data_IF_371359806843
#
_entry.id   IF_371359806843
#
_cell.length_a   1.000
_cell.length_b   1.000
_cell.length_c   1.000
_cell.angle_alpha   90.00
_cell.angle_beta   90.00
_cell.angle_gamma   90.00
#
_symmetry.space_group_name_H-M   'P 1'
#
loop_
_entity.id
_entity.type
_entity.pdbx_description
1 polymer ?
#
# COMPACT_ATOMS: atom_id res chain seq x y z
N UNK A 1 0.44 -82.56 26.11
CA UNK A 1 1.12 -82.93 24.42
C UNK A 1 0.96 -82.07 23.70
N UNK A 2 1.88 -81.34 23.08
CA UNK A 2 2.01 -80.64 21.81
C UNK A 2 0.78 -80.02 21.41
N UNK A 3 1.55 -78.97 20.90
CA UNK A 3 2.53 -77.82 20.29
C UNK A 3 2.31 -77.05 19.63
N UNK A 4 2.71 -75.62 20.46
CA UNK A 4 3.48 -74.62 19.66
C UNK A 4 3.23 -74.48 18.06
N UNK A 5 2.27 -74.45 17.35
CA UNK A 5 2.26 -73.51 16.04
C UNK A 5 1.35 -72.64 16.29
N UNK A 6 0.06 -72.32 17.20
CA UNK A 6 -0.52 -71.17 17.18
C UNK A 6 0.19 -69.70 17.97
N UNK A 7 0.80 -69.85 18.88
CA UNK A 7 1.61 -68.78 19.81
C UNK A 7 2.60 -68.12 18.74
N UNK A 8 3.12 -69.55 18.36
CA UNK A 8 4.73 -68.76 17.25
C UNK A 8 4.01 -68.20 16.19
N UNK A 9 3.03 -68.35 16.10
CA UNK A 9 2.38 -67.14 14.35
C UNK A 9 2.47 -65.73 15.08
N UNK A 10 1.78 -65.90 16.56
CA UNK A 10 1.43 -64.24 16.96
C UNK A 10 2.44 -63.61 16.98
N UNK A 11 3.39 -64.35 18.10
CA UNK A 11 4.89 -63.64 18.28
C UNK A 11 5.91 -63.02 17.06
N UNK A 12 5.79 -63.48 16.07
CA UNK A 12 6.63 -63.74 15.24
C UNK A 12 5.98 -62.71 14.32
N UNK A 13 4.67 -62.04 13.94
CA UNK A 13 3.84 -61.03 13.43
C UNK A 13 4.07 -59.71 14.20
N UNK A 14 4.33 -59.67 15.36
CA UNK A 14 4.76 -58.59 16.47
C UNK A 14 5.90 -58.19 16.25
N UNK A 15 7.13 -58.85 16.31
CA UNK A 15 8.14 -59.12 16.02
C UNK A 15 8.65 -57.86 14.78
N UNK A 16 7.86 -58.20 13.68
CA UNK A 16 8.19 -57.98 12.42
C UNK A 16 7.51 -56.76 12.10
N UNK A 17 6.63 -56.19 12.55
CA UNK A 17 5.68 -54.83 12.98
C UNK A 17 6.82 -54.44 13.96
N UNK A 18 7.65 -54.47 15.14
CA UNK A 18 8.64 -53.56 15.83
C UNK A 18 9.96 -53.49 15.40
N UNK A 19 10.23 -54.29 14.13
CA UNK A 19 11.68 -54.14 13.21
C UNK A 19 11.36 -53.23 11.90
N UNK A 20 10.09 -52.87 11.72
CA UNK A 20 9.96 -52.08 10.69
C UNK A 20 9.72 -50.44 10.86
N UNK A 21 10.48 -50.16 12.48
CA UNK A 21 10.62 -48.32 12.64
C UNK A 21 11.82 -48.27 12.12
N UNK A 22 12.14 -48.61 10.63
CA UNK A 22 13.68 -47.41 9.72
C UNK A 22 12.56 -46.36 9.85
N UNK A 23 13.44 -45.23 10.53
CA UNK A 23 13.00 -43.97 10.45
C UNK A 23 12.89 -43.40 8.84
N UNK A 24 11.28 -43.76 8.49
CA UNK A 24 10.75 -42.74 7.10
C UNK A 24 10.81 -41.90 7.93
N UNK A 25 11.28 -40.82 7.76
CA UNK A 25 11.52 -39.17 7.84
C UNK A 25 10.03 -39.04 6.60
N UNK A 26 8.67 -38.95 7.39
CA UNK A 26 8.17 -38.17 6.54
C UNK A 26 8.49 -37.14 6.80
N UNK A 27 9.03 -36.62 5.64
CA UNK A 27 8.87 -35.23 5.43
C UNK A 27 7.30 -34.89 4.86
N UNK A 28 6.68 -34.59 5.77
CA UNK A 28 5.27 -33.74 5.38
C UNK A 28 6.03 -32.33 4.86
N UNK A 29 6.14 -33.10 2.85
CA UNK A 29 6.20 -31.49 1.89
C UNK A 29 4.89 -30.58 2.69
N UNK A 30 5.31 -29.99 3.51
CA UNK A 30 3.72 -28.69 3.58
C UNK A 30 4.03 -28.36 2.07
N UNK A 31 3.06 -29.27 1.37
CA UNK A 31 2.65 -28.75 0.21
C UNK A 31 1.95 -27.16 0.09
N UNK A 32 3.03 -26.35 -0.65
CA UNK A 32 2.81 -25.33 -0.64
C UNK A 32 1.07 -25.11 -1.60
N UNK A 33 0.43 -24.03 -1.65
CA UNK A 33 -0.49 -24.05 -2.48
C UNK A 33 -0.08 -24.04 -3.89
N UNK A 34 -0.03 -24.90 -4.37
CA UNK A 34 -0.37 -25.26 -5.83
C UNK A 34 -0.01 -24.23 -6.82
N UNK A 35 -1.54 -23.60 -6.25
CA UNK A 35 -2.59 -22.30 -7.28
C UNK A 35 -2.95 -21.12 -6.32
N UNK A 36 -2.41 -19.78 -7.33
CA UNK A 36 -2.84 -18.86 -6.96
C UNK A 36 -4.16 -18.82 -6.86
N UNK A 37 -4.87 -18.67 -5.50
CA UNK A 37 -6.43 -18.07 -6.06
C UNK A 37 -6.30 -16.51 -6.12
N UNK A 38 -7.64 -15.90 -7.07
CA UNK A 38 -8.14 -14.94 -7.30
C UNK A 38 -9.49 -14.72 -7.25
N UNK A 39 -9.97 -13.36 -6.76
CA UNK A 39 -11.20 -13.44 -6.42
C UNK A 39 -11.67 -12.01 -7.48
N UNK A 40 -12.65 -11.86 -7.79
CA UNK A 40 -13.55 -10.84 -8.81
C UNK A 40 -13.57 -9.29 -7.75
N UNK A 41 -12.91 -8.81 -8.40
CA UNK A 41 -13.33 -7.37 -8.03
C UNK A 41 -13.10 -6.45 -8.99
N UNK A 42 -15.14 -6.33 -9.68
CA UNK A 42 -15.08 -4.99 -10.48
C UNK A 42 -14.76 -5.58 -11.72
N UNK A 43 -13.62 -4.72 -12.79
CA UNK A 43 -12.61 -5.03 -14.16
C UNK A 43 -11.55 -5.82 -13.99
N UNK A 44 -11.51 -6.38 -12.37
CA UNK A 44 -10.18 -6.84 -12.42
C UNK A 44 -9.88 -8.29 -11.41
N UNK A 45 -9.35 -8.95 -11.16
CA UNK A 45 -8.94 -9.96 -10.54
C UNK A 45 -7.91 -9.69 -9.47
N UNK A 46 -7.83 -10.28 -7.67
CA UNK A 46 -7.19 -9.87 -6.75
C UNK A 46 -6.85 -11.17 -6.12
N UNK A 47 -5.52 -11.53 -6.27
CA UNK A 47 -4.58 -12.45 -5.49
C UNK A 47 -4.26 -11.54 -3.99
N UNK A 48 -5.17 -12.08 -2.86
CA UNK A 48 -5.05 -11.27 -1.74
C UNK A 48 -3.90 -12.11 -0.95
N UNK A 49 -2.80 -11.53 -0.09
CA UNK A 49 -2.29 -12.47 0.93
C UNK A 49 -1.35 -13.18 0.19
N UNK A 50 -1.04 -12.55 -0.97
CA UNK A 50 0.10 -13.59 -1.60
C UNK A 50 1.70 -13.58 -1.10
N UNK A 51 1.96 -12.23 -0.23
CA UNK A 51 2.95 -12.59 1.32
C UNK A 51 1.07 -12.06 2.32
N UNK A 52 1.14 -13.17 3.27
CA UNK A 52 1.08 -12.81 4.27
C UNK A 52 1.42 -12.24 5.39
N UNK A 53 1.16 -11.03 5.94
CA UNK A 53 1.91 -10.46 6.93
C UNK A 53 1.65 -11.09 8.92
N UNK A 54 2.67 -11.37 9.33
CA UNK A 54 2.05 -12.32 10.53
C UNK A 54 2.36 -11.89 11.58
N UNK A 55 2.78 -10.37 11.84
CA UNK A 55 2.94 -9.47 12.87
C UNK A 55 1.46 -9.53 13.78
N UNK A 56 1.39 -9.98 15.36
CA UNK A 56 0.51 -9.98 15.97
C UNK A 56 -0.33 -8.43 15.99
N UNK A 57 -1.53 -8.03 16.08
CA UNK A 57 -1.82 -6.82 16.25
C UNK A 57 -3.13 -7.31 17.12
N UNK A 58 -2.82 -6.46 18.30
CA UNK A 58 -3.87 -6.08 19.16
C UNK A 58 -5.10 -5.23 18.90
N UNK A 59 -5.91 -4.95 17.89
CA UNK A 59 -6.75 -3.90 17.43
C UNK A 59 -7.71 -3.73 18.88
N UNK A 60 -7.64 -3.89 20.05
CA UNK A 60 -8.81 -3.80 21.04
C UNK A 60 -7.81 -2.93 22.18
N UNK A 61 -6.80 -3.26 22.29
CA UNK A 61 -5.57 -2.80 23.23
C UNK A 61 -4.95 -1.58 23.08
N UNK A 62 -4.11 -2.18 21.83
CA UNK A 62 -2.90 -1.22 21.39
C UNK A 62 -3.14 -1.52 19.34
N UNK A 63 -4.43 -0.59 19.28
CA UNK A 63 -4.31 -0.57 17.81
C UNK A 63 -3.19 0.00 17.08
N UNK A 64 -3.07 -0.52 15.71
CA UNK A 64 -2.14 -0.07 15.18
C UNK A 64 -2.69 0.63 13.59
N UNK A 65 -1.40 0.86 13.27
CA UNK A 65 -1.92 2.14 12.23
C UNK A 65 -1.52 0.83 10.57
N UNK A 66 -1.94 0.50 9.64
CA UNK A 66 -1.44 0.22 8.52
C UNK A 66 -1.23 0.81 7.66
N UNK A 67 -0.34 0.90 7.15
CA UNK A 67 0.52 2.14 6.10
C UNK A 67 -0.11 0.92 4.84
N UNK A 68 -0.80 2.10 3.74
CA UNK A 68 -1.74 1.10 2.95
C UNK A 68 -0.69 1.77 1.84
N UNK A 69 -0.14 1.06 0.92
CA UNK A 69 0.46 1.26 -0.03
C UNK A 69 0.22 1.01 -1.65
N UNK A 70 0.41 1.21 -2.17
CA UNK A 70 0.48 0.60 -3.94
C UNK A 70 1.80 0.94 -4.92
N UNK A 71 1.91 -0.18 -5.83
CA UNK A 71 2.64 -0.16 -6.68
C UNK A 71 2.73 -0.79 -7.63
N UNK A 72 3.89 -0.48 -8.56
CA UNK A 72 4.09 -1.41 -9.63
C UNK A 72 6.21 -1.63 -9.17
N UNK A 73 6.30 -3.36 -9.75
CA UNK A 73 6.77 -4.11 -8.96
C UNK A 73 8.20 -3.35 -9.26
N UNK A 74 8.73 -2.65 -9.82
CA UNK A 74 9.72 -1.47 -10.04
C UNK A 74 9.91 -0.28 -9.09
N UNK A 75 8.80 -0.16 -8.06
CA UNK A 75 9.18 0.10 -7.13
C UNK A 75 8.99 -0.63 -5.55
N UNK A 76 9.61 -1.94 -5.53
CA UNK A 76 9.67 -2.73 -4.58
C UNK A 76 10.82 -2.28 -3.67
N UNK A 77 11.97 -2.26 -4.10
CA UNK A 77 13.07 -1.81 -3.38
C UNK A 77 12.68 -0.40 -2.22
N UNK A 78 12.02 0.58 -2.44
CA UNK A 78 11.11 1.34 -1.43
C UNK A 78 10.82 0.59 0.18
N UNK A 79 10.13 -0.58 -0.32
CA UNK A 79 9.63 -1.38 0.93
C UNK A 79 10.87 -1.87 1.84
N UNK A 80 12.02 -1.93 1.58
CA UNK A 80 13.30 -1.84 2.24
C UNK A 80 13.27 -1.13 3.37
N UNK A 81 12.97 0.41 2.55
CA UNK A 81 12.63 1.48 3.58
C UNK A 81 12.22 1.36 4.46
N UNK A 82 10.73 1.28 4.14
CA UNK A 82 9.44 0.92 4.80
C UNK A 82 9.34 -0.33 6.35
N UNK A 83 10.33 -0.98 5.71
CA UNK A 83 11.07 -2.21 6.96
C UNK A 83 11.62 -2.01 7.83
N UNK A 84 12.32 -0.55 7.57
CA UNK A 84 13.15 0.25 8.43
C UNK A 84 12.80 1.11 9.24
N UNK A 85 11.40 1.50 8.73
CA UNK A 85 10.77 2.92 9.43
C UNK A 85 9.39 2.99 9.75
N UNK A 86 8.86 1.97 9.34
CA UNK A 86 7.63 1.41 9.72
C UNK A 86 7.43 0.81 10.80
N UNK A 87 6.83 1.22 11.62
CA UNK A 87 6.68 0.22 13.12
C UNK A 87 5.60 -0.47 13.08
N UNK A 88 4.48 -0.53 12.16
CA UNK A 88 3.60 -0.99 12.12
C UNK A 88 2.85 -1.97 11.09
N UNK A 89 1.75 -2.49 10.91
CA UNK A 89 1.85 -3.57 9.77
C UNK A 89 1.60 -2.64 8.31
N UNK A 90 1.98 -3.24 7.26
CA UNK A 90 1.77 -2.93 5.73
C UNK A 90 0.86 -3.70 4.68
N UNK A 91 0.12 -3.15 3.93
CA UNK A 91 -0.69 -3.22 2.99
C UNK A 91 -0.63 -2.96 1.86
N UNK A 92 -0.08 -3.52 0.77
CA UNK A 92 0.45 -2.87 -0.55
C UNK A 92 -0.23 -3.91 -1.61
N UNK A 93 -0.62 -2.99 -2.25
CA UNK A 93 -1.28 -3.80 -3.84
C UNK A 93 -0.35 -3.59 -5.02
N UNK A 94 -0.09 -4.14 -5.55
CA UNK A 94 0.83 -4.22 -7.10
C UNK A 94 0.03 -4.87 -8.48
N UNK A 95 -0.02 -4.04 -9.09
CA UNK A 95 -0.65 -4.43 -10.34
C UNK A 95 0.32 -5.07 -11.24
N UNK A 96 0.24 -6.36 -11.82
CA UNK A 96 0.49 -7.04 -12.30
C UNK A 96 0.05 -7.79 -14.00
N UNK A 97 0.74 -7.92 -14.75
CA UNK A 97 0.20 -8.65 -16.21
C UNK A 97 -1.32 -9.87 -16.03
N UNK A 98 -2.24 -9.47 -16.43
CA UNK A 98 -3.10 -11.01 -16.83
C UNK A 98 -2.32 -12.33 -17.01
N UNK A 99 -2.71 -13.46 -16.63
CA UNK A 99 -2.29 -14.69 -16.78
C UNK A 99 -2.50 -14.84 -18.30
N UNK A 100 -2.11 -15.71 -18.88
CA UNK A 100 -2.49 -16.30 -20.37
C UNK A 100 -3.65 -16.67 -20.10
N UNK A 101 -4.51 -16.34 -21.29
CA UNK A 101 -5.64 -16.95 -21.15
C UNK A 101 -5.62 -18.40 -21.25
N UNK A 102 -6.75 -18.95 -20.70
CA UNK A 102 -6.37 -20.78 -21.16
C UNK A 102 -8.20 -20.95 -21.87
N UNK A 103 -7.97 -22.02 -22.37
CA UNK A 103 -9.08 -21.60 -23.96
C UNK A 103 -10.24 -22.78 -23.24
N UNK A 104 -9.75 -23.34 -21.97
CA UNK A 104 -11.06 -24.15 -20.89
C UNK A 104 -11.15 -23.21 -19.71
N UNK A 105 -12.49 -23.42 -19.31
CA UNK A 105 -13.25 -22.81 -18.48
C UNK A 105 -12.62 -23.27 -16.68
N UNK A 106 -12.04 -24.50 -16.90
CA UNK A 106 -11.87 -25.27 -15.64
C UNK A 106 -10.12 -25.68 -15.36
N UNK A 107 -9.44 -24.58 -16.36
CA UNK A 107 -8.11 -24.83 -16.79
C UNK A 107 -7.35 -24.20 -15.84
N UNK A 108 -6.18 -24.34 -14.70
CA UNK A 108 -5.61 -23.93 -14.82
C UNK A 108 -4.63 -22.91 -15.81
N UNK A 109 -4.04 -21.51 -15.27
CA UNK A 109 -3.98 -20.82 -16.17
C UNK A 109 -2.50 -20.67 -15.47
N UNK A 110 -1.35 -20.00 -16.45
CA UNK A 110 -0.11 -19.83 -16.52
C UNK A 110 0.28 -18.17 -16.71
N UNK A 111 1.61 -17.45 -15.98
CA UNK A 111 2.38 -16.30 -17.03
C UNK A 111 3.13 -17.12 -17.83
N UNK A 112 3.28 -15.89 -18.88
CA UNK A 112 4.43 -16.42 -20.18
C UNK A 112 5.78 -15.76 -19.20
N UNK A 113 6.67 -16.96 -19.45
CA UNK A 113 8.22 -16.65 -19.38
C UNK A 113 8.98 -15.18 -18.71
N UNK A 114 8.19 -14.20 -20.11
CA UNK A 114 8.68 -12.79 -19.80
C UNK A 114 7.68 -12.21 -18.50
N UNK A 115 6.79 -12.81 -18.23
CA UNK A 115 5.71 -12.45 -16.75
C UNK A 115 6.50 -12.85 -15.85
N UNK A 116 6.94 -14.02 -15.59
CA UNK A 116 7.19 -14.87 -14.41
C UNK A 116 8.50 -13.78 -13.83
N UNK A 117 9.12 -13.14 -14.54
CA UNK A 117 10.12 -11.88 -14.01
C UNK A 117 9.76 -11.15 -12.34
N UNK A 118 8.29 -10.58 -12.77
CA UNK A 118 7.75 -9.94 -11.30
C UNK A 118 7.33 -10.90 -10.04
N UNK A 119 7.58 -12.48 -10.45
CA UNK A 119 7.26 -13.29 -9.60
C UNK A 119 8.61 -13.82 -8.73
N UNK A 120 9.82 -13.60 -9.71
CA UNK A 120 10.91 -14.00 -9.59
C UNK A 120 11.37 -12.98 -8.09
N UNK A 121 11.24 -11.74 -8.85
CA UNK A 121 11.71 -9.95 -8.25
C UNK A 121 11.03 -10.69 -6.51
N UNK A 122 9.87 -10.94 -6.86
CA UNK A 122 8.72 -10.43 -5.17
C UNK A 122 9.39 -11.81 -4.61
N UNK A 123 9.61 -12.97 -5.29
CA UNK A 123 10.11 -14.00 -4.15
C UNK A 123 11.74 -13.90 -3.96
N UNK A 124 12.78 -13.57 -4.52
CA UNK A 124 13.81 -12.92 -3.90
C UNK A 124 13.86 -11.64 -2.91
N UNK A 125 12.75 -11.04 -3.15
CA UNK A 125 12.83 -9.57 -1.95
C UNK A 125 12.46 -10.04 -0.91
N UNK A 126 11.10 -11.72 -0.69
CA UNK A 126 10.95 -11.87 0.73
C UNK A 126 11.97 -13.23 1.19
N UNK A 127 12.84 -13.48 0.33
CA UNK A 127 14.09 -14.04 0.96
C UNK A 127 14.64 -13.46 1.27
N UNK A 128 15.35 -11.86 1.29
CA UNK A 128 16.18 -11.44 1.73
C UNK A 128 16.22 -10.30 2.95
N UNK A 129 14.55 -10.10 2.72
CA UNK A 129 14.44 -8.89 3.76
C UNK A 129 12.94 -9.68 5.00
N UNK A 130 12.68 -9.05 5.64
CA UNK A 130 11.58 -9.65 6.85
C UNK A 130 10.58 -8.61 6.28
N UNK A 131 9.30 -9.74 5.75
CA UNK A 131 8.09 -9.52 4.95
C UNK A 131 7.39 -9.52 6.42
N UNK A 132 7.29 -10.09 7.49
CA UNK A 132 6.52 -10.21 8.60
C UNK A 132 5.66 -9.22 8.95
N UNK A 133 5.52 -8.12 8.52
CA UNK A 133 4.60 -6.52 8.85
C UNK A 133 3.93 -6.58 7.20
N UNK A 134 4.16 -7.23 6.07
CA UNK A 134 3.80 -7.21 5.14
C UNK A 134 2.87 -7.73 4.56
N UNK A 135 1.86 -7.67 4.38
CA UNK A 135 0.20 -7.59 3.58
C UNK A 135 0.41 -7.36 2.37
N UNK A 136 1.07 -8.25 0.94
CA UNK A 136 0.79 -8.38 -0.70
C UNK A 136 -0.10 -8.73 -1.02
N UNK A 137 -1.03 -7.67 -1.67
CA UNK A 137 -2.00 -8.12 -2.56
C UNK A 137 -1.21 -8.41 -4.29
N UNK A 138 -1.87 -8.66 -5.00
CA UNK A 138 -1.80 -8.80 -6.45
C UNK A 138 -2.91 -8.47 -7.14
N UNK A 139 -2.95 -7.85 -8.20
CA UNK A 139 -3.97 -8.04 -9.13
C UNK A 139 -3.47 -7.40 -10.23
N UNK A 140 -4.88 -7.57 -11.31
CA UNK A 140 -4.53 -7.43 -12.39
C UNK A 140 -6.05 -7.16 -13.31
N UNK A 141 -5.92 -7.03 -14.62
CA UNK A 141 -7.10 -6.69 -15.08
C UNK A 141 -7.50 -7.42 -15.91
N UNK A 142 -8.75 -7.27 -15.80
CA UNK A 142 -9.69 -8.94 -16.32
C UNK A 142 -11.26 -8.39 -16.47
N UNK A 143 -11.63 -8.69 -17.67
CA UNK A 143 -12.98 -7.79 -17.97
C UNK A 143 -13.82 -9.05 -18.60
N UNK A 144 -13.41 -10.03 -17.80
CA UNK A 144 -14.04 -11.47 -17.83
C UNK A 144 -14.90 -11.65 -16.48
N UNK A 145 -15.96 -12.38 -16.70
CA UNK A 145 -17.18 -12.49 -15.55
C UNK A 145 -16.10 -13.20 -14.03
N UNK A 146 -15.75 -14.11 -14.50
CA UNK A 146 -14.66 -14.78 -13.63
C UNK A 146 -13.16 -14.65 -13.61
N UNK A 147 -12.44 -15.14 -12.53
CA UNK A 147 -11.39 -14.62 -12.03
C UNK A 147 -10.68 -16.56 -12.27
N UNK A 148 -9.69 -16.59 -13.33
CA UNK A 148 -8.96 -18.26 -13.53
C UNK A 148 -8.59 -18.32 -12.17
N UNK A 149 -8.08 -19.66 -12.21
CA UNK A 149 -7.03 -20.41 -11.25
C UNK A 149 -5.93 -20.16 -11.66
N UNK A 150 -4.86 -19.42 -10.72
CA UNK A 150 -3.57 -20.05 -11.63
C UNK A 150 -2.37 -20.53 -11.17
N UNK A 151 -1.76 -21.00 -12.44
CA UNK A 151 -0.60 -21.55 -11.48
C UNK A 151 0.68 -20.92 -10.69
N UNK A 152 1.01 -21.12 -9.09
CA UNK A 152 1.91 -20.50 -8.49
C UNK A 152 3.13 -20.83 -8.88
N UNK A 153 3.78 -19.79 -9.28
CA UNK A 153 5.78 -20.09 -10.33
C UNK A 153 6.13 -20.46 -9.21
N UNK A 154 6.91 -21.38 -9.76
CA UNK A 154 8.25 -21.80 -8.77
C UNK A 154 9.62 -21.43 -9.19
N UNK A 155 10.36 -21.29 -8.63
CA UNK A 155 11.80 -20.84 -9.19
C UNK A 155 12.99 -21.45 -8.24
N UNK A 156 13.80 -22.38 -8.94
CA UNK A 156 14.63 -22.72 -8.59
C UNK A 156 16.20 -21.89 -7.36
N UNK A 157 16.19 -21.84 -6.29
CA UNK A 157 16.71 -20.86 -5.13
C UNK A 157 18.17 -21.07 -5.34
N UNK A 158 18.70 -21.87 -5.43
CA UNK A 158 20.09 -22.08 -5.32
C UNK A 158 21.05 -21.48 -6.50
N UNK A 159 22.11 -20.73 -5.26
CA UNK A 159 23.05 -19.71 -5.85
C UNK A 159 21.80 -18.37 -6.05
N UNK A 160 21.23 -17.53 -5.36
CA UNK A 160 20.53 -16.61 -5.81
C UNK A 160 21.12 -15.67 -4.83
N UNK A 161 21.91 -14.40 -5.54
CA UNK A 161 22.42 -13.10 -4.33
C UNK A 161 20.88 -11.57 -4.64
N UNK A 162 21.22 -11.18 -3.50
CA UNK A 162 20.24 -10.21 -3.52
C UNK A 162 20.76 -9.05 -4.52
N UNK A 163 21.82 -8.61 -5.10
CA UNK A 163 22.28 -7.88 -5.81
C UNK A 163 21.20 -8.00 -7.45
N UNK A 164 21.22 -9.58 -7.43
CA UNK A 164 20.52 -10.18 -9.18
C UNK A 164 18.58 -9.21 -8.96
N UNK A 165 17.98 -8.89 -7.58
CA UNK A 165 17.15 -8.01 -8.13
C UNK A 165 17.31 -6.58 -8.36
N UNK A 166 18.14 -5.99 -8.25
CA UNK A 166 18.32 -4.74 -8.82
C UNK A 166 18.26 -4.81 -10.77
N UNK A 167 19.07 -6.26 -11.12
CA UNK A 167 19.29 -6.68 -12.60
C UNK A 167 17.87 -6.66 -13.05
N UNK A 168 16.86 -7.61 -12.58
CA UNK A 168 15.20 -8.02 -12.61
C UNK A 168 14.73 -6.97 -12.78
N UNK A 169 14.83 -6.09 -11.88
CA UNK A 169 14.06 -4.79 -11.78
C UNK A 169 14.52 -3.55 -12.89
N UNK A 170 16.03 -3.75 -13.53
CA UNK A 170 15.90 -2.99 -14.78
C UNK A 170 15.45 -3.68 -15.65
N UNK A 171 14.99 -5.08 -15.79
CA UNK A 171 14.51 -6.02 -17.04
C UNK A 171 13.02 -5.54 -17.18
N UNK A 172 12.23 -5.66 -15.42
CA UNK A 172 11.10 -5.51 -15.43
C UNK A 172 10.38 -4.15 -16.12
N UNK A 173 11.67 -2.66 -15.89
CA UNK A 173 11.15 -1.66 -16.45
C UNK A 173 11.32 -1.56 -18.09
N UNK A 174 11.36 -2.86 -18.51
CA UNK A 174 11.31 -2.83 -20.11
C UNK A 174 10.28 -3.32 -20.55
N UNK A 175 9.66 -4.53 -19.84
CA UNK A 175 8.75 -4.90 -20.11
C UNK A 175 7.28 -4.47 -20.73
N UNK A 176 6.41 -5.34 -21.55
CA UNK A 176 5.54 -4.43 -22.34
C UNK A 176 4.29 -3.71 -21.36
N UNK A 177 3.95 -2.66 -21.95
CA UNK A 177 2.65 -2.17 -20.48
C UNK A 177 1.40 -2.96 -20.88
N UNK A 178 1.20 -3.35 -19.71
CA UNK A 178 -0.30 -3.82 -19.73
C UNK A 178 -1.73 -2.88 -18.68
N UNK A 179 -1.15 -1.97 -18.80
CA UNK A 179 -2.13 -0.98 -18.74
C UNK A 179 -2.14 0.72 -19.38
N UNK A 180 -3.11 1.22 -19.85
CA UNK A 180 -2.82 2.58 -20.53
C UNK A 180 -2.40 3.33 -19.46
N UNK A 181 -3.76 3.25 -18.28
CA UNK A 181 -4.00 4.27 -17.10
C UNK A 181 -3.08 3.19 -15.81
N UNK A 182 -2.43 3.99 -14.87
CA UNK A 182 -2.40 3.32 -13.90
C UNK A 182 -3.51 3.21 -12.85
N UNK A 183 -3.99 2.21 -12.24
CA UNK A 183 -5.61 1.98 -11.48
C UNK A 183 -4.89 2.29 -10.22
N UNK A 184 -4.50 3.38 -9.93
CA UNK A 184 -3.92 4.38 -8.58
C UNK A 184 -4.76 3.81 -7.55
N UNK A 185 -6.19 4.44 -8.06
CA UNK A 185 -7.54 4.36 -6.73
C UNK A 185 -7.85 3.17 -6.30
N UNK A 186 -7.75 2.48 -7.66
CA UNK A 186 -8.12 0.17 -7.32
C UNK A 186 -7.22 -0.23 -6.58
N UNK A 187 -5.85 0.20 -6.43
CA UNK A 187 -4.14 -0.13 -5.77
C UNK A 187 -4.77 0.22 -5.03
N UNK A 188 -4.90 1.17 -4.67
CA UNK A 188 -5.36 1.98 -2.86
C UNK A 188 -6.39 1.37 -2.17
N UNK A 189 -7.33 1.14 -3.21
CA UNK A 189 -8.38 0.39 -2.04
C UNK A 189 -8.66 -1.24 -2.21
N UNK A 190 -7.73 -1.97 -2.65
CA UNK A 190 -7.62 -2.92 -2.63
C UNK A 190 -6.49 -3.17 -1.63
N UNK A 191 -5.71 -2.61 -1.42
CA UNK A 191 -4.82 -2.55 0.04
C UNK A 191 -5.69 -1.96 1.35
N UNK A 192 -6.02 -1.05 1.21
CA UNK A 192 -6.96 -1.03 2.15
C UNK A 192 -7.89 -1.75 2.71
N UNK A 193 -8.23 -2.27 1.80
CA UNK A 193 -9.67 -3.86 1.96
C UNK A 193 -8.47 -5.53 2.25
N UNK A 194 -6.94 -5.09 2.47
CA UNK A 194 -6.71 -6.16 2.49
C UNK A 194 -5.99 -5.95 4.17
N UNK A 195 -5.94 -4.83 4.21
CA UNK A 195 -5.29 -4.24 5.86
C UNK A 195 -5.84 -4.97 6.79
N UNK A 196 -5.45 -5.39 8.33
CA UNK A 196 -5.76 -6.01 9.39
C UNK A 196 -6.12 -4.77 10.39
N UNK A 197 -6.08 -3.78 9.88
CA UNK A 197 -6.18 -2.64 11.44
C UNK A 197 -7.31 -1.58 10.64
N UNK A 198 -7.86 -1.18 11.92
CA UNK A 198 -9.19 0.30 11.80
C UNK A 198 -8.36 1.34 11.13
N UNK A 199 -7.02 2.06 11.44
CA UNK A 199 -6.44 2.98 11.54
C UNK A 199 -5.57 2.61 10.67
N UNK A 200 -5.43 3.52 9.51
CA UNK A 200 -4.83 3.70 8.24
C UNK A 200 -4.05 4.94 7.70
N UNK A 201 -2.67 4.82 7.03
CA UNK A 201 -2.16 5.64 6.47
C UNK A 201 -2.01 5.37 4.88
N UNK A 202 -2.69 5.91 4.15
CA UNK A 202 -2.58 6.26 2.44
C UNK A 202 -1.39 6.92 2.28
N UNK A 203 -0.44 5.94 1.74
CA UNK A 203 1.18 6.58 0.76
C UNK A 203 1.47 6.10 -0.28
N UNK A 204 2.10 6.99 -1.14
CA UNK A 204 3.06 6.59 -2.59
C UNK A 204 4.17 5.55 -2.02
N UNK A 205 4.15 4.53 -2.55
CA UNK A 205 5.64 3.76 -1.90
C UNK A 205 6.94 4.96 -1.66
N UNK A 206 7.36 5.91 -2.49
CA UNK A 206 8.24 6.73 -2.47
C UNK A 206 8.00 7.69 -0.96
N UNK A 207 7.27 7.87 -0.12
CA UNK A 207 7.65 8.61 0.43
C UNK A 207 7.69 7.72 1.88
N UNK A 208 8.43 8.42 2.68
CA UNK A 208 9.68 7.37 3.87
C UNK A 208 8.91 8.12 5.05
N UNK A 209 8.36 7.60 6.11
CA UNK A 209 8.03 8.42 7.23
C UNK A 209 9.35 8.85 7.74
N UNK A 210 9.33 9.59 8.70
CA UNK A 210 9.99 9.77 9.78
C UNK A 210 10.47 8.57 11.20
N UNK A 211 11.32 8.26 11.92
CA UNK A 211 11.56 7.68 12.52
C UNK A 211 10.44 7.71 13.31
N UNK A 212 10.32 6.56 14.42
CA UNK A 212 8.97 6.56 15.43
C UNK A 212 7.22 7.23 14.43
N UNK A 213 7.33 7.14 13.85
CA UNK A 213 6.05 7.55 13.08
C UNK A 213 4.66 6.82 13.46
N UNK A 214 4.94 5.56 13.50
CA UNK A 214 3.88 4.92 13.25
C UNK A 214 2.97 4.60 15.33
N UNK A 215 4.32 4.54 15.96
CA UNK A 215 4.30 4.40 17.34
C UNK A 215 3.89 5.91 17.99
N UNK A 216 4.01 6.80 17.88
CA UNK A 216 3.58 8.11 18.03
C UNK A 216 2.31 8.29 17.65
N UNK A 217 2.17 8.42 16.11
CA UNK A 217 0.84 8.76 15.47
C UNK A 217 -0.33 7.83 16.32
N UNK A 218 -0.49 6.10 16.87
CA UNK A 218 -1.03 5.88 16.79
C UNK A 218 -1.60 5.98 18.45
N UNK A 219 -1.11 6.60 19.12
CA UNK A 219 -1.13 7.24 20.14
C UNK A 219 -2.22 8.18 20.28
N UNK A 220 -2.29 9.01 19.12
CA UNK A 220 -3.48 10.18 18.99
C UNK A 220 -4.56 9.81 18.15
N UNK A 221 -4.05 8.72 17.66
CA UNK A 221 -5.45 8.26 17.05
C UNK A 221 -6.24 7.49 17.06
N UNK A 222 -5.75 6.74 18.21
CA UNK A 222 -6.51 5.93 19.73
C UNK A 222 -7.57 7.06 20.24
N UNK A 223 -7.02 7.87 20.73
CA UNK A 223 -7.41 8.82 21.60
C UNK A 223 -8.76 9.89 20.82
N UNK A 224 -8.26 10.52 19.54
CA UNK A 224 -8.79 11.31 18.66
C UNK A 224 -9.80 10.59 17.49
N UNK A 225 -9.77 9.50 17.10
CA UNK A 225 -10.32 8.81 15.90
C UNK A 225 -11.31 7.67 16.81
N UNK A 226 -10.59 7.06 17.60
CA UNK A 226 -11.10 5.67 17.78
C UNK A 226 -12.01 5.94 19.51
N UNK A 227 -11.26 6.50 20.15
CA UNK A 227 -12.11 6.46 21.64
C UNK A 227 -12.76 7.76 21.63
N UNK A 228 -12.79 9.23 20.84
CA UNK A 228 -13.68 9.69 20.54
C UNK A 228 -14.31 9.66 19.51
N UNK A 229 -14.62 9.10 18.23
CA UNK A 229 -15.35 8.59 17.26
C UNK A 229 -15.36 9.94 16.41
N UNK A 230 -14.50 11.21 16.83
CA UNK A 230 -14.27 12.37 15.82
C UNK A 230 -14.26 11.84 14.18
N UNK A 231 -15.08 12.71 13.45
CA UNK A 231 -15.45 12.55 12.05
C UNK A 231 -13.60 14.23 12.13
N UNK A 232 -12.02 13.18 12.34
CA UNK A 232 -11.30 13.63 12.34
C UNK A 232 -10.46 12.99 11.21
N UNK A 233 -9.32 13.67 10.58
CA UNK A 233 -8.51 12.92 10.26
C UNK A 233 -6.54 13.50 10.60
N UNK A 234 -5.82 12.92 10.95
CA UNK A 234 -4.87 13.27 11.34
C UNK A 234 -3.59 13.92 10.68
N UNK A 235 -3.04 15.06 9.95
CA UNK A 235 -2.22 15.17 8.80
C UNK A 235 -1.23 15.78 9.23
N UNK A 236 0.23 15.09 8.72
CA UNK A 236 1.41 15.44 8.72
C UNK A 236 2.05 16.08 7.71
N UNK A 237 3.08 16.75 7.73
CA UNK A 237 3.73 17.67 7.02
C UNK A 237 4.85 16.75 5.72
N UNK A 238 4.62 16.95 4.56
CA UNK A 238 5.74 15.85 3.42
C UNK A 238 6.78 17.22 2.89
N UNK A 239 8.21 16.59 2.52
CA UNK A 239 8.76 17.14 2.20
C UNK A 239 9.28 16.40 1.18
N UNK A 240 10.21 16.85 0.20
CA UNK A 240 11.14 16.66 -0.62
C UNK A 240 12.67 16.80 -0.28
N UNK A 241 13.35 15.67 -1.11
CA UNK A 241 14.81 16.15 -0.01
C UNK A 241 16.01 15.83 -1.65
N UNK A 242 17.19 16.69 -1.17
CA UNK A 242 17.87 16.35 -2.29
C UNK A 242 18.53 14.94 -2.31
N UNK A 243 18.61 13.86 -3.81
CA UNK A 243 18.82 12.46 -3.40
C UNK A 243 19.99 12.36 -3.22
N UNK A 244 21.28 12.72 -3.07
CA UNK A 244 22.80 12.91 -2.49
C UNK A 244 22.19 12.86 -0.81
N UNK A 245 21.37 13.49 -0.23
CA UNK A 245 21.42 13.44 1.53
C UNK A 245 21.16 11.93 1.86
N UNK A 246 21.15 12.45 3.36
CA UNK A 246 20.70 11.19 4.25
C UNK A 246 18.91 11.89 4.63
N UNK A 247 18.19 10.80 4.63
CA UNK A 247 16.98 11.06 5.09
C UNK A 247 17.25 11.31 6.24
N UNK A 248 16.40 12.85 6.87
CA UNK A 248 16.68 12.99 8.49
C UNK A 248 15.52 12.25 9.21
N UNK A 249 15.62 11.96 9.88
CA UNK A 249 15.41 10.81 10.92
C UNK A 249 14.35 11.49 12.21
N UNK A 250 14.57 12.75 12.06
CA UNK A 250 13.88 13.83 13.22
C UNK A 250 13.91 15.27 12.17
N UNK A 251 13.05 16.11 13.32
CA UNK A 251 12.81 17.45 12.99
C UNK A 251 14.03 18.28 12.83
N UNK A 252 14.71 18.43 13.82
CA UNK A 252 15.77 19.37 13.61
C UNK A 252 16.75 18.50 12.64
N UNK A 253 17.09 17.30 12.24
CA UNK A 253 18.11 16.90 11.05
C UNK A 253 16.83 17.59 9.87
N UNK A 254 15.82 17.42 9.88
CA UNK A 254 14.87 17.70 8.60
C UNK A 254 14.88 19.38 8.58
N UNK A 255 15.00 20.37 9.83
CA UNK A 255 15.00 21.55 9.53
C UNK A 255 16.58 21.83 9.30
N UNK A 256 17.67 21.05 9.36
CA UNK A 256 19.16 21.80 9.35
C UNK A 256 19.24 21.51 7.83
N UNK A 257 17.87 20.66 7.10
CA UNK A 257 18.28 20.53 5.43
C UNK A 257 17.43 21.77 4.80
N UNK A 258 16.45 22.12 5.55
CA UNK A 258 15.18 22.97 5.23
C UNK A 258 16.59 24.33 5.36
N UNK A 259 16.76 24.82 5.92
CA UNK A 259 17.99 26.16 6.32
C UNK A 259 19.01 26.33 5.28
N UNK A 260 19.45 25.00 4.78
CA UNK A 260 20.40 24.79 3.83
C UNK A 260 19.53 24.87 2.25
N UNK A 261 18.62 24.75 1.95
CA UNK A 261 17.42 24.80 0.98
C UNK A 261 17.61 23.21 0.32
N UNK A 262 18.22 22.00 1.20
CA UNK A 262 18.37 20.27 0.78
C UNK A 262 17.08 20.08 0.94
N UNK A 263 16.06 20.66 1.62
CA UNK A 263 15.01 20.42 1.42
C UNK A 263 14.00 21.43 1.69
N UNK A 264 12.41 20.56 0.80
CA UNK A 264 11.71 22.05 0.62
C UNK A 264 9.72 20.84 0.60
N UNK A 265 9.19 22.14 1.27
CA UNK A 265 7.87 21.45 1.23
C UNK A 265 7.30 20.62 -0.10
N UNK A 266 6.45 19.40 0.23
CA UNK A 266 6.59 18.43 -1.14
C UNK A 266 5.77 19.27 -2.00
N UNK A 267 6.22 19.23 -3.22
CA UNK A 267 5.85 20.41 -4.71
C UNK A 267 5.96 21.72 -4.35
N UNK A 268 6.71 22.14 -3.49
CA UNK A 268 6.82 23.83 -3.64
C UNK A 268 7.25 24.12 -5.09
N UNK A 269 8.06 23.76 -5.59
CA UNK A 269 8.24 24.45 -6.59
C UNK A 269 7.40 24.26 -8.37
N UNK A 270 6.36 22.81 -8.25
CA UNK A 270 4.93 22.28 -9.20
C UNK A 270 4.19 22.58 -9.07
N UNK A 271 3.84 22.53 -7.52
CA UNK A 271 2.15 22.57 -6.67
C UNK A 271 1.68 23.22 -5.58
N UNK A 272 2.54 24.32 -5.47
CA UNK A 272 2.86 24.89 -3.89
C UNK A 272 1.29 24.89 -3.09
N UNK A 273 0.29 25.24 -4.08
CA UNK A 273 -0.65 25.61 -3.84
C UNK A 273 -1.91 23.85 -3.77
N UNK A 274 -0.81 23.31 -3.68
CA UNK A 274 -1.94 21.62 -3.77
C UNK A 274 -1.44 21.12 -2.19
N UNK A 275 -0.35 21.64 -1.57
CA UNK A 275 0.35 20.75 -0.50
C UNK A 275 0.87 21.80 0.70
N UNK A 276 0.53 23.48 0.04
CA UNK A 276 1.10 24.17 1.82
C UNK A 276 0.04 24.04 2.43
N UNK A 277 0.64 23.91 3.70
CA UNK A 277 -0.45 24.06 5.27
C UNK A 277 0.23 25.06 5.72
N UNK A 278 -0.78 26.29 6.42
CA UNK A 278 0.11 27.26 6.94
C UNK A 278 0.79 27.04 8.26
N UNK A 279 1.45 27.47 8.98
CA UNK A 279 2.27 27.81 10.02
C UNK A 279 3.58 26.68 10.15
N UNK A 280 4.12 27.01 9.52
CA UNK A 280 5.74 25.94 8.93
C UNK A 280 6.56 26.49 9.86
N UNK A 281 6.82 27.64 10.38
CA UNK A 281 7.95 28.45 10.87
C UNK A 281 7.31 27.90 12.33
N UNK A 282 6.42 27.91 12.30
CA UNK A 282 5.96 27.20 14.17
C UNK A 282 5.75 26.14 14.27
N UNK A 283 5.62 25.15 13.25
CA UNK A 283 5.60 23.84 13.29
C UNK A 283 7.26 23.35 13.47
N UNK A 284 8.10 24.17 12.86
CA UNK A 284 9.43 23.77 13.22
C UNK A 284 9.86 24.14 14.59
N UNK A 285 9.73 25.11 14.97
CA UNK A 285 10.05 25.83 16.32
C UNK A 285 9.86 24.92 17.47
N UNK A 286 8.12 23.78 17.31
CA UNK A 286 7.70 23.04 18.14
C UNK A 286 8.72 21.72 18.69
N UNK A 287 9.10 21.70 20.09
CA UNK A 287 10.00 20.94 20.13
C UNK A 287 9.39 19.35 20.09
N UNK A 288 10.25 18.58 19.32
CA UNK A 288 9.14 16.98 19.16
C UNK A 288 9.26 16.45 20.24
N UNK A 289 8.47 15.39 20.86
CA UNK A 289 7.92 14.93 21.82
C UNK A 289 8.05 12.87 21.09
N UNK A 290 9.27 12.59 21.37
CA UNK A 290 9.53 11.43 20.61
C UNK A 290 8.52 10.18 21.72
N UNK A 291 8.12 9.96 22.60
CA UNK A 291 7.15 9.15 22.40
C UNK A 291 5.57 9.44 22.66
N UNK A 292 4.93 10.44 22.27
CA UNK A 292 3.83 11.11 21.29
C UNK A 292 3.78 11.96 20.56
N UNK A 293 3.03 12.19 19.40
CA UNK A 293 2.48 13.15 18.86
C UNK A 293 1.09 13.95 19.66
N UNK A 294 1.21 15.22 19.06
CA UNK A 294 -0.02 16.07 19.20
C UNK A 294 -0.44 17.18 18.54
N UNK A 295 -1.83 17.47 18.42
CA UNK A 295 -2.42 18.08 17.06
C UNK A 295 -1.63 19.86 17.66
N UNK A 296 -1.40 20.26 16.43
CA UNK A 296 -0.17 21.76 16.55
C UNK A 296 -2.23 22.87 16.78
N UNK A 297 -2.91 22.35 15.38
CA UNK A 297 -4.37 23.19 14.89
C UNK A 297 -4.63 22.23 13.83
N UNK A 298 -6.41 22.58 14.51
CA UNK A 298 -7.63 22.04 13.56
C UNK A 298 -8.11 22.96 12.27
N UNK A 299 -7.57 22.89 11.52
CA UNK A 299 -7.97 23.16 10.15
C UNK A 299 -9.40 22.45 9.61
N UNK A 300 -10.12 23.42 9.24
CA UNK A 300 -11.14 23.21 7.97
C UNK A 300 -10.13 22.42 6.46
N UNK A 301 -11.43 22.01 5.95
CA UNK A 301 -10.55 21.70 4.33
C UNK A 301 -10.40 23.33 3.53
N UNK A 302 -9.09 23.42 3.04
CA UNK A 302 -8.75 24.83 3.08
C UNK A 302 -9.18 25.21 1.49
N UNK A 303 -9.11 24.08 0.52
CA UNK A 303 -9.50 24.51 -0.61
C UNK A 303 -9.58 23.23 -1.84
N UNK A 304 -10.38 23.19 -2.94
CA UNK A 304 -10.80 22.09 -3.75
C UNK A 304 -9.20 21.32 -4.43
N UNK A 305 -8.06 22.18 -4.32
CA UNK A 305 -6.30 21.73 -4.59
C UNK A 305 -6.13 21.42 -3.56
N UNK A 306 -6.33 21.33 -2.52
CA UNK A 306 -5.46 20.42 -1.43
C UNK A 306 -5.47 19.34 -1.01
N UNK A 307 -3.75 18.84 -1.32
CA UNK A 307 -3.82 17.28 -1.47
C UNK A 307 -2.90 16.57 0.15
N UNK A 308 -4.13 16.79 1.40
CA UNK A 308 -2.97 16.59 2.57
C UNK A 308 -3.22 14.89 3.10
N UNK A 309 -2.03 14.41 3.10
CA UNK A 309 -2.14 13.24 3.47
C UNK A 309 -1.82 12.70 5.08
N UNK A 310 -2.74 11.72 5.21
CA UNK A 310 -3.00 11.46 6.82
C UNK A 310 -3.42 10.20 6.65
N UNK A 311 -3.70 10.10 8.44
CA UNK A 311 -4.07 8.70 9.57
C UNK A 311 -5.34 9.02 9.69
N UNK A 312 -6.49 8.25 9.20
CA UNK A 312 -7.55 8.33 9.09
C UNK A 312 -8.31 7.00 9.48
N UNK A 313 -8.86 6.59 10.30
CA UNK A 313 -10.20 5.56 10.18
C UNK A 313 -10.87 5.04 9.64
N UNK A 314 -11.75 4.31 10.10
CA UNK A 314 -12.60 3.40 9.37
C UNK A 314 -13.73 4.44 8.54
N UNK A 315 -14.29 5.41 9.30
CA UNK A 315 -15.04 6.18 8.77
C UNK A 315 -14.54 6.85 7.03
N UNK A 316 -13.23 7.21 6.98
CA UNK A 316 -12.81 7.41 5.61
C UNK A 316 -13.29 7.01 4.62
N UNK A 317 -14.15 7.72 3.90
CA UNK A 317 -14.67 6.51 2.69
C UNK A 317 -13.27 6.31 1.57
N UNK A 318 -13.76 5.34 0.85
CA UNK A 318 -12.48 4.45 0.13
C UNK A 318 -12.21 5.62 -1.15
N UNK A 319 -11.17 5.33 -1.90
CA UNK A 319 -11.11 6.36 -3.36
C UNK A 319 -11.71 5.96 -4.35
N UNK A 320 -12.56 7.10 -4.93
CA UNK A 320 -13.50 6.80 -6.10
C UNK A 320 -12.66 6.98 -7.51
N UNK A 321 -12.74 5.44 -7.53
CA UNK A 321 -11.67 4.74 -8.99
C UNK A 321 -11.87 4.93 -10.05
N UNK A 322 -13.39 6.13 -10.04
CA UNK A 322 -13.40 6.76 -11.56
C UNK A 322 -12.64 8.03 -12.09
N UNK A 323 -11.77 8.27 -11.01
CA UNK A 323 -10.57 9.32 -11.20
C UNK A 323 -9.66 8.85 -12.01
N UNK A 324 -8.89 9.04 -13.04
CA UNK A 324 -7.82 8.68 -13.47
C UNK A 324 -6.52 8.88 -13.18
N UNK A 325 -5.40 8.37 -12.85
CA UNK A 325 -4.50 8.91 -12.06
C UNK A 325 -3.52 10.08 -13.07
N UNK A 326 -3.38 10.90 -12.08
CA UNK A 326 -2.96 12.31 -12.06
C UNK A 326 -4.09 13.31 -12.45
N UNK A 327 -5.03 12.90 -12.59
CA UNK A 327 -6.51 13.97 -12.56
C UNK A 327 -7.32 13.69 -11.67
N UNK A 328 -7.28 14.44 -10.75
CA UNK A 328 -8.04 14.29 -8.92
C UNK A 328 -7.90 13.12 -8.43
N UNK A 329 -7.07 12.24 -8.39
CA UNK A 329 -6.53 10.81 -8.12
C UNK A 329 -6.58 11.18 -6.51
N UNK A 330 -6.16 12.11 -6.38
CA UNK A 330 -5.45 12.42 -4.82
C UNK A 330 -6.23 13.90 -4.39
N UNK A 331 -6.64 14.80 -4.92
CA UNK A 331 -8.00 16.17 -4.43
C UNK A 331 -9.12 15.73 -4.08
N UNK A 332 -9.63 14.13 -5.25
CA UNK A 332 -11.04 14.12 -4.51
C UNK A 332 -11.33 13.32 -3.58
N UNK A 333 -10.36 12.61 -2.29
CA UNK A 333 -10.76 12.40 -1.43
C UNK A 333 -10.97 13.10 -0.38
N UNK A 334 -10.10 14.11 -0.04
CA UNK A 334 -10.04 15.27 1.33
C UNK A 334 -11.63 16.15 0.90
N UNK A 335 -11.66 16.20 -0.78
CA UNK A 335 -13.01 16.75 -1.07
C UNK A 335 -14.24 16.17 -0.42
N UNK A 336 -14.45 14.59 -0.63
CA UNK A 336 -15.41 13.88 -0.32
C UNK A 336 -15.34 13.90 1.72
N UNK A 337 -14.43 14.31 2.44
CA UNK A 337 -14.21 14.82 3.41
C UNK A 337 -14.66 15.58 4.26
N UNK A 338 -14.28 16.99 3.20
CA UNK A 338 -15.02 18.25 3.06
C UNK A 338 -16.55 17.78 3.65
N UNK A 339 -16.89 17.08 2.51
CA UNK A 339 -18.31 17.29 2.47
C UNK A 339 -19.34 16.47 3.68
N UNK A 340 -18.42 15.36 4.16
CA UNK A 340 -18.84 14.72 5.61
C UNK A 340 -18.27 15.31 6.97
N UNK A 341 -18.30 16.31 6.70
CA UNK A 341 -17.65 17.39 7.52
C UNK A 341 -16.86 16.89 8.83
N UNK A 342 -15.39 16.11 7.82
CA UNK A 342 -14.18 16.26 8.92
C UNK A 342 -13.59 17.37 9.04
N UNK A 343 -12.55 16.96 9.96
CA UNK A 343 -11.61 17.89 10.62
C UNK A 343 -10.45 17.68 10.23
N UNK A 344 -9.24 18.88 9.92
CA UNK A 344 -7.98 18.14 9.59
C UNK A 344 -7.09 18.73 10.77
N UNK A 345 -6.64 18.02 11.54
CA UNK A 345 -5.64 17.98 12.73
C UNK A 345 -4.42 18.21 12.39
N UNK A 346 -3.43 18.68 11.81
CA UNK A 346 -2.18 19.14 11.78
C UNK A 346 -1.00 18.75 13.02
N UNK A 347 -0.55 17.57 13.02
CA UNK A 347 0.02 17.45 13.82
C UNK A 347 1.89 17.82 13.82
N UNK A 348 2.31 17.67 15.10
CA UNK A 348 3.45 18.82 16.00
C UNK A 348 4.88 18.37 14.73
N UNK A 349 4.92 17.00 14.58
CA UNK A 349 6.50 17.01 14.29
C UNK A 349 6.84 15.10 13.91
N UNK A 350 5.63 14.54 13.50
CA UNK A 350 5.62 13.85 12.21
C UNK A 350 5.21 14.62 11.00
N UNK A 351 6.11 13.85 9.67
CA UNK A 351 6.49 14.33 8.52
C UNK A 351 7.20 12.95 7.87
N UNK A 352 6.47 13.30 6.17
CA UNK A 352 7.07 12.32 5.49
C UNK A 352 8.18 12.82 4.26
N UNK A 353 8.82 11.80 3.29
CA UNK A 353 9.87 12.51 2.69
C UNK A 353 10.12 12.03 1.61
N UNK A 354 10.03 12.15 0.58
CA UNK A 354 10.41 11.90 -0.82
C UNK A 354 11.83 12.26 -1.33
N UNK A 355 12.33 11.47 -1.25
CA UNK A 355 13.88 11.57 -2.09
C UNK A 355 13.93 11.97 -3.90
N UNK A 356 14.49 13.47 -4.14
CA UNK A 356 14.72 14.07 -5.22
C UNK A 356 13.50 14.99 -5.29
N UNK A 357 13.85 15.94 -5.50
CA UNK A 357 13.08 17.43 -5.66
C UNK A 357 12.73 18.06 -7.39
N UNK A 358 10.89 17.82 -7.32
CA UNK A 358 10.23 17.95 -8.52
C UNK A 358 10.66 19.17 -8.92
N UNK A 359 11.45 19.37 -10.49
CA UNK A 359 11.23 20.80 -10.75
C UNK A 359 10.54 21.04 -11.86
N UNK A 360 9.44 19.82 -11.98
CA UNK A 360 8.86 19.94 -13.17
C UNK A 360 7.97 19.27 -13.38
N UNK A 361 6.30 19.49 -14.51
CA UNK A 361 5.60 18.30 -14.36
C UNK A 361 6.12 17.77 -15.54
N UNK A 362 6.28 16.84 -15.10
CA UNK A 362 6.94 15.76 -16.66
C UNK A 362 5.40 15.15 -17.00
N UNK A 363 5.01 15.43 -18.78
CA UNK A 363 3.98 14.92 -19.43
C UNK A 363 3.80 13.35 -19.56
N UNK A 364 3.16 12.82 -19.55
CA UNK A 364 2.83 11.46 -19.22
C UNK A 364 2.20 11.06 -20.44
N UNK A 365 2.65 10.56 -21.37
CA UNK A 365 1.85 9.45 -22.62
C UNK A 365 0.40 9.31 -22.27
N UNK A 366 0.20 8.42 -21.13
CA UNK A 366 -0.87 7.90 -20.89
C UNK A 366 -2.38 8.89 -20.16
N UNK A 367 -2.10 10.38 -20.52
CA UNK A 367 -2.75 11.56 -19.94
C UNK A 367 -3.39 11.60 -21.78
N UNK A 368 -4.40 11.03 -22.25
CA UNK A 368 -4.53 11.43 -23.64
C UNK A 368 -5.93 12.45 -23.00
N UNK A 369 -6.10 12.96 -24.46
CA UNK A 369 -7.19 14.31 -24.75
C UNK A 369 -9.03 13.40 -24.01
N UNK A 370 -8.70 12.22 -24.74
CA UNK A 370 -9.85 11.41 -24.07
C UNK A 370 -9.73 11.12 -22.55
N UNK A 371 -8.83 10.74 -21.99
CA UNK A 371 -8.66 10.51 -20.38
C UNK A 371 -9.26 11.88 -19.63
N UNK A 372 -8.83 12.99 -20.40
CA UNK A 372 -8.94 14.22 -20.19
C UNK A 372 -10.48 14.05 -19.94
N UNK A 373 -11.17 14.33 -21.46
CA UNK A 373 -12.33 14.51 -21.34
C UNK A 373 -13.28 13.76 -20.63
N UNK A 374 -12.65 12.54 -20.51
CA UNK A 374 -13.82 11.58 -20.02
C UNK A 374 -13.84 12.38 -17.88
N UNK A 375 -12.56 12.37 -17.63
CA UNK A 375 -12.39 13.00 -16.01
C UNK A 375 -13.28 14.15 -16.23
N UNK A 376 -13.21 15.45 -16.90
CA UNK A 376 -14.04 16.22 -16.95
C UNK A 376 -15.67 15.78 -16.54
N UNK A 377 -16.13 15.53 -17.39
CA UNK A 377 -17.64 14.91 -17.13
C UNK A 377 -17.75 14.00 -15.82
N UNK A 378 -17.04 13.38 -15.47
CA UNK A 378 -16.56 12.17 -14.20
C UNK A 378 -16.88 13.60 -13.18
N UNK A 379 -15.98 14.22 -13.27
CA UNK A 379 -15.64 15.68 -12.26
C UNK A 379 -17.18 16.43 -12.19
N UNK A 380 -18.07 16.96 -13.06
CA UNK A 380 -18.79 17.86 -12.64
C UNK A 380 -19.88 16.42 -12.23
N UNK A 381 -19.97 15.21 -12.59
CA UNK A 381 -21.17 14.41 -11.72
C UNK A 381 -20.35 14.04 -10.49
N UNK A 382 -19.44 14.02 -9.96
CA UNK A 382 -19.00 13.70 -8.94
C UNK A 382 -19.61 15.49 -8.19
N UNK A 383 -19.36 16.07 -8.41
CA UNK A 383 -19.91 17.91 -7.53
C UNK A 383 -21.63 17.92 -7.58
N UNK A 384 -21.88 17.50 -8.43
CA UNK A 384 -23.20 17.42 -8.47
C UNK A 384 -23.81 16.59 -7.12
N UNK A 385 -23.19 15.01 -7.45
CA UNK A 385 -23.70 13.95 -6.59
C UNK A 385 -23.75 14.28 -5.39
N UNK A 386 -22.24 15.06 -4.80
CA UNK A 386 -21.73 15.26 -3.54
C UNK A 386 -22.53 16.70 -3.02
N UNK A 387 -23.04 17.50 -3.81
CA UNK A 387 -24.16 18.74 -3.10
C UNK A 387 -25.22 18.24 -3.20
N UNK A 388 -25.96 17.52 -3.87
CA UNK A 388 -26.88 16.31 -3.39
C UNK A 388 -27.51 15.83 -2.55
N UNK A 389 -26.05 14.79 -2.09
CA UNK A 389 -26.66 14.23 -0.83
C UNK A 389 -25.56 14.52 0.17
N UNK A 390 -25.00 15.94 0.29
CA UNK A 390 -24.79 16.87 1.66
C UNK A 390 -24.99 18.23 1.39
N UNK A 391 -26.25 18.88 1.14
CA UNK A 391 -26.88 20.35 0.98
C UNK A 391 -26.42 21.00 1.74
N UNK A 392 -26.51 20.64 2.81
CA UNK A 392 -25.70 21.48 4.36
C UNK A 392 -24.40 22.20 4.25
N UNK A 393 -23.58 20.95 3.95
CA UNK A 393 -22.13 21.33 3.24
C UNK A 393 -22.30 21.86 2.14
N UNK A 394 -22.77 21.56 1.44
CA UNK A 394 -22.30 22.09 -0.16
C UNK A 394 -22.11 24.31 -0.10
N UNK A 395 -22.85 24.66 0.81
CA UNK A 395 -22.24 26.25 0.69
C UNK A 395 -20.85 26.44 1.75
N UNK A 396 -20.11 25.27 2.20
CA UNK A 396 -19.08 25.22 2.84
C UNK A 396 -18.03 24.85 2.06
N UNK A 397 -17.88 23.93 1.39
CA UNK A 397 -17.30 22.81 0.84
C UNK A 397 -17.51 23.45 -1.21
N UNK A 398 -16.40 23.52 -1.16
CA UNK A 398 -16.08 24.35 -2.88
C UNK A 398 -16.32 23.63 -3.80
N UNK A 399 -16.94 23.71 -5.37
CA UNK A 399 -16.83 22.07 -5.90
C UNK A 399 -15.32 21.79 -6.42
N UNK A 400 -15.21 20.64 -6.49
CA UNK A 400 -13.44 19.96 -7.24
C UNK A 400 -13.66 20.87 -8.40
N UNK A 401 -12.13 21.26 -8.74
CA UNK A 401 -11.99 22.07 -9.92
C UNK A 401 -12.12 20.72 -11.09
N UNK A 402 -12.87 21.58 -12.43
CA UNK A 402 -12.80 20.16 -13.16
C UNK A 402 -11.75 21.24 -14.50
N UNK A 403 -11.33 20.91 -15.39
CA UNK A 403 -9.96 21.17 -16.43
C UNK A 403 -10.87 20.88 -17.60
N UNK A 404 -11.50 21.75 -18.56
CA UNK A 404 -12.10 21.19 -19.65
C UNK A 404 -10.66 21.34 -20.60
N UNK A 405 -9.76 20.30 -20.53
CA UNK A 405 -8.06 20.65 -21.42
C UNK A 405 -8.33 20.90 -22.85
#
# INVERSE_FOLDING_TARGET
>A
MISSYILTFIFNFILLLNLASSQDDVYVEILEDKTLISQKYKNYCVIYNFWNGTMNIDEVNDPRISLVLHSTVNYIPYLENHINTWEGPISIAIVVPPPIDSFCENCTTYYSEKNLIIFKILHLFSKFNDISKISLHLFYINNKKNCPKIDKPSFDMSNQSKDEIDTLIKDAKNMDKYFDVYPINVARNLARKGMKTRLFLSSDVEQICNNGYESRMRKLAKKEIIDKKRNIVLVHRRFEMDENETIPKNKKELKALYDKKKAIVFHELIYKDGHSIPRLNEWFNIKEDFNQTTISQVLPYLRPGWEPQFVGGENVPFHDENFPYRIRSNTHLPHILCYRDFKFGIVNDLFTIHKGIQKEFKKHKSITKEVIRRAYFYGQKFNSKLRKKYPKNAKKCKPLVVFKG
#
